data_IF_412155674621
#
_entry.id   IF_412155674621
#
_cell.length_a   1.000
_cell.length_b   1.000
_cell.length_c   1.000
_cell.angle_alpha   90.00
_cell.angle_beta   90.00
_cell.angle_gamma   90.00
#
_symmetry.space_group_name_H-M   'P 1'
#
loop_
_entity.id
_entity.type
_entity.pdbx_description
1 polymer ?
#
# COMPACT_ATOMS: atom_id res chain seq x y z
N UNK A 1 23.55 4.08 -2.31
CA UNK A 1 23.17 3.66 -1.63
C UNK A 1 24.08 2.65 -1.39
N UNK A 2 24.09 1.82 -0.25
CA UNK A 2 25.09 1.06 0.51
C UNK A 2 25.83 -0.33 -0.43
N UNK A 3 27.07 -0.71 -1.05
CA UNK A 3 27.30 -1.89 -2.06
C UNK A 3 26.53 -3.21 -1.65
N UNK A 4 26.95 -3.02 0.56
CA UNK A 4 26.55 -4.56 0.87
C UNK A 4 25.28 -5.02 1.03
N UNK A 5 24.57 -3.22 1.05
CA UNK A 5 22.88 -3.22 0.98
C UNK A 5 22.29 -3.37 -0.47
N UNK A 6 22.63 -3.15 -1.36
CA UNK A 6 22.54 -3.55 -2.42
C UNK A 6 22.28 -4.98 -2.70
N UNK A 7 23.38 -5.67 -2.21
CA UNK A 7 23.64 -7.08 -2.73
C UNK A 7 22.49 -7.71 -1.78
N UNK A 8 22.46 -7.29 -0.53
CA UNK A 8 21.14 -7.78 0.29
C UNK A 8 19.91 -7.90 -0.47
N UNK A 9 19.47 -6.74 -1.38
CA UNK A 9 18.36 -6.77 -1.56
C UNK A 9 17.90 -6.74 -3.34
N UNK A 10 18.84 -7.00 -3.73
CA UNK A 10 19.36 -7.46 -5.18
C UNK A 10 18.26 -7.90 -5.89
N UNK A 11 17.41 -9.28 -5.60
CA UNK A 11 16.41 -10.01 -5.87
C UNK A 11 15.24 -8.96 -5.64
N UNK A 12 14.94 -8.29 -4.61
CA UNK A 12 13.55 -7.39 -4.53
C UNK A 12 13.67 -6.36 -5.37
N UNK A 13 15.02 -5.54 -5.56
CA UNK A 13 15.26 -4.84 -6.38
C UNK A 13 14.72 -5.29 -7.70
N UNK A 14 14.92 -6.39 -8.42
CA UNK A 14 14.74 -7.64 -9.56
C UNK A 14 13.22 -7.06 -9.64
N UNK A 15 12.52 -7.44 -8.68
CA UNK A 15 11.25 -7.79 -8.68
C UNK A 15 10.26 -5.83 -8.92
N UNK A 16 10.25 -5.70 -7.29
CA UNK A 16 9.87 -4.34 -7.61
C UNK A 16 10.64 -3.06 -7.91
N UNK A 17 11.80 -3.12 -8.51
CA UNK A 17 12.19 -2.25 -9.38
C UNK A 17 13.29 -1.12 -8.03
N UNK A 18 14.38 -0.62 -8.42
CA UNK A 18 14.99 0.22 -7.99
C UNK A 18 14.64 1.75 -7.12
N UNK A 19 13.68 2.11 -7.84
CA UNK A 19 12.73 3.51 -7.50
C UNK A 19 11.91 2.98 -6.39
N UNK A 20 11.32 1.81 -6.48
CA UNK A 20 10.27 1.60 -5.05
C UNK A 20 10.92 0.89 -4.03
N UNK A 21 12.33 0.07 -4.27
CA UNK A 21 13.19 -0.25 -2.67
C UNK A 21 13.73 1.20 -2.49
N UNK A 22 13.99 2.54 -3.22
CA UNK A 22 14.33 3.71 -2.59
C UNK A 22 13.40 4.01 -1.61
N UNK A 23 11.94 3.92 -2.34
CA UNK A 23 11.06 4.59 -1.63
C UNK A 23 10.39 3.68 -0.36
N UNK A 24 10.99 2.43 0.02
CA UNK A 24 11.03 1.28 1.15
C UNK A 24 12.07 2.06 2.37
N UNK A 25 13.24 1.75 1.31
CA UNK A 25 14.11 2.55 2.38
C UNK A 25 14.53 3.79 2.88
N UNK A 26 13.59 4.53 2.95
CA UNK A 26 13.20 5.65 3.25
C UNK A 26 12.30 5.87 4.26
N UNK A 27 11.03 4.77 4.65
CA UNK A 27 9.83 4.77 4.89
C UNK A 27 10.41 4.38 6.46
N UNK A 28 9.15 5.28 7.44
CA UNK A 28 8.98 5.32 8.67
C UNK A 28 7.57 4.71 9.52
N UNK A 29 7.78 3.52 9.77
CA UNK A 29 6.42 3.08 10.00
C UNK A 29 6.48 2.43 11.73
N UNK A 30 5.20 3.46 12.58
CA UNK A 30 4.70 2.87 13.87
C UNK A 30 3.77 1.88 13.96
N UNK A 31 4.31 0.84 14.51
CA UNK A 31 3.36 -0.30 14.59
C UNK A 31 3.25 -0.69 16.54
N UNK A 32 1.09 -0.58 16.03
CA UNK A 32 0.58 -0.88 17.59
C UNK A 32 0.18 -2.07 17.73
N UNK A 33 0.83 -2.60 18.63
CA UNK A 33 0.50 -3.79 19.35
C UNK A 33 1.57 -5.20 18.60
N UNK A 34 2.15 -6.20 19.44
CA UNK A 34 2.95 -7.21 18.47
C UNK A 34 2.48 -8.35 19.41
N UNK A 35 1.06 -8.77 19.61
CA UNK A 35 0.98 -10.12 19.34
C UNK A 35 1.06 -11.15 17.80
N UNK A 36 -0.01 -11.90 17.93
CA UNK A 36 0.53 -13.25 16.45
C UNK A 36 0.73 -12.25 15.07
N UNK A 37 -0.33 -10.98 15.15
CA UNK A 37 -0.69 -10.69 13.78
C UNK A 37 0.75 -9.45 13.50
N UNK A 38 1.36 -8.84 14.61
CA UNK A 38 1.81 -7.55 15.37
C UNK A 38 3.32 -7.87 14.84
N UNK A 39 3.53 -9.72 15.58
CA UNK A 39 5.14 -9.84 15.05
C UNK A 39 5.05 -9.68 13.72
N UNK A 40 3.97 -10.61 13.32
CA UNK A 40 4.51 -11.29 11.69
C UNK A 40 4.37 -10.10 10.63
N UNK A 41 3.55 -8.82 10.94
CA UNK A 41 4.01 -7.77 10.01
C UNK A 41 5.01 -6.94 10.63
N UNK A 42 6.11 -7.02 11.79
CA UNK A 42 7.06 -6.06 12.23
C UNK A 42 8.21 -7.29 11.47
N UNK A 43 7.98 -8.59 11.23
CA UNK A 43 9.15 -9.10 10.39
C UNK A 43 9.11 -8.91 9.02
N UNK A 44 7.79 -9.04 8.47
CA UNK A 44 7.95 -8.79 7.25
C UNK A 44 8.17 -6.32 6.64
N UNK A 45 8.32 -5.94 7.68
CA UNK A 45 8.68 -4.95 7.28
C UNK A 45 10.39 -4.74 7.89
N UNK A 46 10.91 -5.31 8.65
CA UNK A 46 12.08 -5.88 8.68
C UNK A 46 12.67 -6.34 7.57
N UNK A 47 12.85 -7.31 7.06
CA UNK A 47 12.78 -7.99 5.76
C UNK A 47 12.76 -7.03 4.66
N UNK A 48 11.90 -6.22 4.68
CA UNK A 48 11.55 -5.50 3.18
C UNK A 48 12.43 -4.32 3.45
N UNK A 49 13.18 -4.12 4.73
CA UNK A 49 13.89 -3.12 4.38
C UNK A 49 13.75 -1.65 4.91
N UNK A 50 12.76 -1.56 5.33
CA UNK A 50 12.05 0.41 5.47
C UNK A 50 13.19 0.62 6.58
N UNK A 51 12.90 2.42 6.60
CA UNK A 51 14.09 3.04 7.58
C UNK A 51 14.44 3.23 8.89
N UNK A 52 12.72 3.28 9.31
CA UNK A 52 12.76 3.14 10.80
C UNK A 52 11.44 2.35 11.23
N UNK A 53 11.65 1.32 12.44
CA UNK A 53 10.43 0.72 12.96
C UNK A 53 10.47 1.30 14.55
N UNK A 54 9.02 1.78 14.77
CA UNK A 54 8.82 2.29 16.02
C UNK A 54 7.46 1.35 16.34
N UNK A 55 7.96 0.58 17.46
CA UNK A 55 6.90 -0.59 18.01
C UNK A 55 6.26 -0.10 19.13
N UNK A 56 5.40 -0.16 19.64
CA UNK A 56 4.34 -0.01 21.18
C UNK A 56 3.96 -0.95 21.92
N UNK A 57 4.48 -1.90 22.63
CA UNK A 57 3.34 -2.61 23.50
C UNK A 57 3.67 -2.77 24.52
N UNK A 58 2.68 -2.04 25.55
CA UNK A 58 2.98 -2.35 27.06
C UNK A 58 3.12 -2.89 27.72
N UNK A 59 1.72 -3.79 27.42
CA UNK A 59 1.57 -5.11 28.20
C UNK A 59 2.77 -5.87 28.12
N UNK A 60 2.75 -6.69 29.61
CA UNK A 60 3.54 -7.70 30.30
C UNK A 60 3.63 -9.23 29.51
N UNK A 61 4.83 -9.83 29.13
CA UNK A 61 4.94 -11.27 28.86
C UNK A 61 4.29 -12.03 30.05
N UNK A 62 3.29 -13.05 29.26
CA UNK A 62 2.58 -14.06 29.94
C UNK A 62 3.00 -15.40 29.26
N UNK A 63 2.48 -16.41 29.65
CA UNK A 63 2.60 -17.50 28.66
C UNK A 63 1.67 -17.69 27.65
N UNK A 64 1.10 -17.42 27.71
CA UNK A 64 -0.12 -17.15 26.28
C UNK A 64 0.56 -16.45 25.47
N UNK A 65 1.11 -15.14 25.63
CA UNK A 65 1.98 -14.03 24.83
C UNK A 65 3.74 -15.70 24.07
N UNK A 66 4.07 -15.80 24.83
CA UNK A 66 5.18 -16.82 24.57
C UNK A 66 4.58 -17.81 23.67
N UNK A 67 3.69 -18.35 24.13
CA UNK A 67 3.22 -19.52 22.78
C UNK A 67 2.86 -19.15 21.87
N UNK A 68 2.32 -17.72 21.81
CA UNK A 68 1.82 -16.95 20.04
C UNK A 68 2.88 -16.16 19.65
N UNK A 69 3.80 -16.09 20.16
CA UNK A 69 4.96 -14.82 20.11
C UNK A 69 6.59 -15.45 19.35
N UNK A 70 6.97 -15.86 18.50
CA UNK A 70 8.39 -16.85 18.89
C UNK A 70 9.13 -15.73 18.73
N UNK A 71 9.29 -14.37 18.57
CA UNK A 71 9.82 -13.56 18.89
C UNK A 71 10.36 -13.18 20.47
N UNK A 72 9.72 -13.76 21.70
CA UNK A 72 9.61 -13.47 22.73
C UNK A 72 10.03 -15.08 23.38
N UNK A 73 10.51 -15.99 22.25
CA UNK A 73 10.99 -17.24 23.13
C UNK A 73 12.02 -17.01 24.25
N UNK A 74 13.33 -15.61 24.16
CA UNK A 74 14.28 -15.97 25.09
C UNK A 74 13.94 -14.61 25.97
N UNK A 75 12.79 -14.29 25.94
CA UNK A 75 12.30 -13.08 27.10
C UNK A 75 11.84 -13.34 28.22
N UNK A 76 11.70 -12.92 29.34
CA UNK A 76 11.41 -13.13 30.93
C UNK A 76 9.64 -12.89 30.81
N UNK A 77 9.07 -13.94 31.62
CA UNK A 77 7.76 -13.62 31.83
C UNK A 77 7.63 -12.28 33.15
N UNK A 78 6.41 -11.23 32.45
CA UNK A 78 6.49 -10.03 33.65
C UNK A 78 7.28 -8.77 32.38
N UNK A 79 8.01 -9.12 31.39
CA UNK A 79 9.00 -8.41 30.68
C UNK A 79 8.02 -7.29 30.13
N UNK A 80 8.16 -6.32 29.33
CA UNK A 80 7.27 -5.72 28.57
C UNK A 80 7.85 -6.06 27.10
N UNK A 81 6.47 -6.44 26.62
CA UNK A 81 6.54 -6.88 25.12
C UNK A 81 7.20 -5.79 23.76
N UNK A 82 7.15 -5.02 24.02
CA UNK A 82 7.50 -4.01 23.00
C UNK A 82 9.13 -3.98 22.93
N UNK A 83 9.50 -4.25 24.42
CA UNK A 83 10.87 -3.89 24.46
C UNK A 83 11.34 -4.85 24.51
N UNK A 84 11.02 -5.99 24.77
CA UNK A 84 11.23 -8.09 24.73
C UNK A 84 11.56 -7.81 23.25
N UNK A 85 10.74 -7.54 22.43
CA UNK A 85 11.19 -7.84 20.47
C UNK A 85 12.15 -7.32 19.69
N UNK A 86 12.72 -6.07 20.34
CA UNK A 86 13.82 -5.34 19.67
C UNK A 86 14.99 -6.04 19.29
N UNK A 87 15.61 -6.77 20.14
CA UNK A 87 16.70 -7.60 20.07
C UNK A 87 16.51 -8.72 19.18
N UNK A 88 15.17 -9.47 18.67
CA UNK A 88 14.48 -10.53 17.65
C UNK A 88 14.55 -9.83 16.22
N UNK A 89 14.09 -8.63 16.25
CA UNK A 89 13.88 -7.78 15.31
C UNK A 89 15.12 -7.19 14.99
N UNK A 90 15.92 -6.63 15.60
CA UNK A 90 17.39 -6.40 14.97
C UNK A 90 18.04 -7.42 14.62
N UNK A 91 18.43 -8.66 14.86
CA UNK A 91 18.75 -9.67 14.37
C UNK A 91 18.35 -10.34 12.90
N UNK A 92 17.44 -9.69 13.14
CA UNK A 92 16.56 -10.45 11.59
C UNK A 92 17.17 -9.34 10.10
N UNK A 93 17.37 -7.78 10.27
CA UNK A 93 18.21 -7.55 9.76
C UNK A 93 18.77 -5.86 10.53
N UNK A 94 20.10 -5.77 10.36
CA UNK A 94 20.62 -4.91 11.14
C UNK A 94 20.81 -3.64 10.18
N UNK A 95 19.94 -3.34 9.17
CA UNK A 95 19.72 -2.10 8.32
C UNK A 95 18.43 -0.83 8.92
N UNK A 96 17.83 -1.48 9.33
CA UNK A 96 16.68 -1.30 9.97
C UNK A 96 16.45 -0.32 11.22
N UNK A 97 16.37 0.84 11.55
CA UNK A 97 16.45 1.15 12.90
C UNK A 97 15.24 0.97 13.48
N UNK A 98 15.35 0.03 14.48
CA UNK A 98 14.07 -0.01 15.40
C UNK A 98 14.38 0.71 16.90
N UNK A 99 12.92 1.02 17.19
CA UNK A 99 13.15 1.73 18.31
C UNK A 99 11.36 1.45 18.70
N UNK A 100 11.36 1.58 20.51
CA UNK A 100 10.37 1.17 21.45
C UNK A 100 10.26 2.62 21.95
N UNK A 101 9.10 3.10 21.53
CA UNK A 101 8.17 4.48 21.35
C UNK A 101 7.31 4.49 21.62
N UNK A 102 6.49 5.46 22.27
CA UNK A 102 5.32 5.92 23.10
C UNK A 102 4.93 6.51 21.85
N UNK A 103 3.43 6.55 20.96
CA UNK A 103 3.04 7.21 20.41
C UNK A 103 2.78 8.57 20.94
N UNK A 104 3.02 9.64 20.54
CA UNK A 104 3.12 11.18 20.87
C UNK A 104 3.06 11.45 19.53
N UNK A 105 2.32 13.49 18.97
CA UNK A 105 2.37 13.56 17.97
C UNK A 105 3.54 14.55 17.31
N UNK A 106 4.45 14.46 18.31
CA UNK A 106 5.99 14.73 17.89
C UNK A 106 6.20 13.36 17.18
N UNK A 107 6.58 11.99 17.68
CA UNK A 107 6.61 10.99 16.81
C UNK A 107 5.57 10.39 15.65
N UNK A 108 4.53 11.01 15.70
CA UNK A 108 3.45 10.97 14.61
C UNK A 108 4.11 11.75 13.45
N UNK A 109 4.14 12.95 13.50
CA UNK A 109 4.99 14.16 12.92
C UNK A 109 6.09 13.52 11.94
N UNK A 110 6.87 12.32 12.68
CA UNK A 110 8.14 11.75 11.83
C UNK A 110 8.02 10.36 11.41
N UNK A 111 6.62 9.72 11.67
CA UNK A 111 6.29 8.58 10.30
C UNK A 111 5.52 8.53 9.79
N UNK A 112 6.02 8.10 8.36
CA UNK A 112 4.78 8.04 7.38
C UNK A 112 3.65 7.03 7.45
N UNK A 113 3.53 5.77 8.14
CA UNK A 113 2.39 4.85 8.43
C UNK A 113 2.55 4.49 9.81
N UNK A 114 1.00 4.40 10.25
CA UNK A 114 0.36 3.85 11.55
C UNK A 114 -0.08 2.36 10.78
N UNK A 115 0.48 1.55 11.88
CA UNK A 115 -0.33 0.14 12.22
C UNK A 115 -0.64 -0.25 13.60
N UNK A 116 -2.04 -0.19 13.26
CA UNK A 116 -2.89 -0.68 14.87
C UNK A 116 -3.21 -2.42 14.53
N UNK A 117 -2.88 -3.30 15.04
CA UNK A 117 -2.91 -4.64 15.04
C UNK A 117 -4.36 -5.03 16.11
N UNK A 118 -4.63 -4.41 16.87
CA UNK A 118 -5.17 -4.58 17.91
C UNK A 118 -6.24 -3.72 18.69
N UNK A 119 -7.77 -3.95 18.60
CA UNK A 119 -8.46 -3.01 19.59
C UNK A 119 -8.52 -3.19 20.75
N UNK A 120 -8.49 -2.56 21.37
CA UNK A 120 -8.15 -2.37 23.20
C UNK A 120 -9.20 -1.83 23.72
N UNK A 121 -9.55 -1.69 24.87
CA UNK A 121 -11.01 -1.17 25.68
C UNK A 121 -9.99 0.21 26.22
N UNK A 122 -9.41 0.52 26.09
CA UNK A 122 -8.56 1.95 26.42
C UNK A 122 -8.05 3.07 25.02
N UNK A 123 -8.09 2.24 24.18
CA UNK A 123 -7.50 3.12 22.43
C UNK A 123 -8.57 2.80 21.70
N UNK A 124 -9.09 4.38 21.74
CA UNK A 124 -9.93 4.95 20.86
C UNK A 124 -9.53 4.75 19.15
N UNK A 125 -9.60 3.75 18.79
CA UNK A 125 -9.15 3.57 17.70
C UNK A 125 -9.77 4.89 16.47
N UNK A 126 -10.76 5.42 16.93
CA UNK A 126 -11.21 6.62 16.13
C UNK A 126 -10.24 8.46 16.45
N UNK A 127 -9.75 7.90 17.78
CA UNK A 127 -8.89 9.10 17.91
C UNK A 127 -7.80 9.33 17.10
N UNK A 128 -7.09 7.80 17.35
CA UNK A 128 -5.93 7.95 16.56
C UNK A 128 -5.97 7.55 15.20
N UNK A 129 -7.12 7.57 14.24
CA UNK A 129 -6.93 7.41 12.87
C UNK A 129 -7.55 9.09 12.78
N UNK A 130 -8.05 9.65 13.83
CA UNK A 130 -8.69 11.29 13.37
C UNK A 130 -6.70 12.05 13.70
N UNK A 131 -6.11 11.69 14.52
CA UNK A 131 -5.10 12.00 14.82
C UNK A 131 -3.56 12.01 13.65
N UNK A 132 -3.72 11.03 13.04
CA UNK A 132 -3.64 10.72 11.61
C UNK A 132 -3.27 11.08 10.49
N UNK A 133 -4.84 11.27 10.82
CA UNK A 133 -5.86 12.31 9.39
C UNK A 133 -5.59 13.64 9.20
N UNK A 134 -5.08 14.01 10.31
CA UNK A 134 -5.18 15.55 10.68
C UNK A 134 -3.43 16.13 10.31
N UNK A 135 -2.58 15.24 11.11
CA UNK A 135 -1.06 15.26 10.68
C UNK A 135 -0.33 14.57 9.46
N UNK A 136 -1.66 14.25 8.16
CA UNK A 136 -1.34 13.21 6.94
C UNK A 136 -0.23 12.43 6.92
N UNK A 137 -0.88 11.31 8.11
CA UNK A 137 0.10 10.09 7.93
C UNK A 137 -0.78 9.11 7.88
N UNK A 138 -0.64 8.00 7.10
CA UNK A 138 -1.30 6.68 6.82
C UNK A 138 -1.90 6.19 8.10
N UNK A 139 -3.29 5.47 7.87
CA UNK A 139 -3.29 4.50 8.61
C UNK A 139 -3.71 3.88 8.08
N UNK A 140 -3.41 2.06 9.21
CA UNK A 140 -3.93 0.89 8.60
C UNK A 140 -4.04 0.57 10.09
N UNK A 141 -5.92 -0.23 9.90
CA UNK A 141 -5.88 -1.02 11.06
C UNK A 141 -6.27 -2.16 10.71
N UNK A 142 -5.44 -3.36 11.11
CA UNK A 142 -5.94 -4.65 11.16
C UNK A 142 -5.84 -5.37 11.84
N UNK A 143 -6.79 -6.34 11.99
CA UNK A 143 -7.19 -6.79 13.36
C UNK A 143 -7.57 -8.30 13.14
N UNK A 144 -7.39 -9.19 14.07
CA UNK A 144 -7.86 -10.85 14.01
C UNK A 144 -8.78 -11.22 15.13
N UNK A 145 -10.12 -11.63 15.12
CA UNK A 145 -11.39 -12.02 15.88
C UNK A 145 -11.75 -13.46 15.57
N UNK A 146 -10.81 -14.40 16.33
CA UNK A 146 -11.44 -15.75 16.40
C UNK A 146 -11.14 -15.99 14.88
N UNK A 147 -11.61 -16.41 13.89
CA UNK A 147 -11.64 -16.83 12.56
C UNK A 147 -11.95 -16.12 11.49
N UNK A 148 -11.65 -14.59 11.65
CA UNK A 148 -12.28 -13.54 10.69
C UNK A 148 -11.47 -12.65 11.19
N UNK A 149 -10.70 -11.38 9.80
CA UNK A 149 -9.79 -10.52 10.29
C UNK A 149 -10.32 -9.31 9.49
N UNK A 150 -10.21 -8.28 10.16
CA UNK A 150 -10.75 -7.23 9.47
C UNK A 150 -9.48 -5.96 9.26
N UNK A 151 -9.93 -5.27 8.12
CA UNK A 151 -8.46 -4.79 7.36
C UNK A 151 -9.45 -3.17 7.10
N UNK A 152 -8.98 -2.48 7.53
CA UNK A 152 -9.22 -0.99 6.99
C UNK A 152 -7.82 -0.09 6.84
N UNK A 153 -7.78 1.14 6.06
CA UNK A 153 -6.77 1.69 5.28
C UNK A 153 -7.81 3.14 5.33
N UNK A 154 -6.79 4.32 6.08
CA UNK A 154 -7.18 5.31 6.09
C UNK A 154 -5.87 5.89 5.16
N UNK A 155 -5.54 6.50 3.79
CA UNK A 155 -4.63 7.23 3.36
C UNK A 155 -5.20 8.75 3.23
N UNK A 156 -6.04 9.80 3.63
CA UNK A 156 -6.57 10.94 3.52
C UNK A 156 -7.15 10.81 2.25
N UNK A 157 -8.01 12.83 2.07
CA UNK A 157 -8.42 12.46 1.06
C UNK A 157 -7.66 12.99 0.12
N UNK A 158 -6.69 12.11 -0.38
CA UNK A 158 -6.08 12.47 -1.37
C UNK A 158 -4.93 11.63 -2.10
N UNK A 159 -4.78 10.18 -1.96
CA UNK A 159 -3.99 9.13 -2.07
C UNK A 159 -3.90 9.30 -3.38
N UNK A 160 -2.37 9.64 -3.75
CA UNK A 160 -2.14 9.21 -5.22
C UNK A 160 -1.60 7.63 -5.83
N UNK A 161 -2.15 7.30 -6.66
CA UNK A 161 -1.84 5.91 -7.00
C UNK A 161 -0.76 6.27 -8.30
N UNK A 162 0.15 6.21 -8.43
CA UNK A 162 1.08 6.05 -10.15
C UNK A 162 0.80 5.46 -10.66
N UNK A 163 1.22 3.88 -9.90
CA UNK A 163 1.12 2.78 -10.29
C UNK A 163 -0.11 1.75 -10.31
N UNK A 164 -0.67 1.75 -11.23
CA UNK A 164 -2.05 0.36 -10.51
C UNK A 164 -1.81 -0.71 -10.69
N UNK A 165 -0.98 -1.23 -11.30
CA UNK A 165 -0.69 -2.55 -11.37
C UNK A 165 0.75 -3.24 -11.18
N UNK A 166 1.58 -2.41 -10.96
CA UNK A 166 2.60 -3.07 -10.90
C UNK A 166 3.72 -3.09 -11.94
N UNK A 167 2.77 -3.62 -13.34
CA UNK A 167 3.74 -3.78 -14.77
C UNK A 167 4.51 -2.80 -15.22
N UNK A 168 5.24 -3.57 -15.81
CA UNK A 168 6.45 -2.87 -16.76
C UNK A 168 5.63 -1.67 -17.42
N UNK A 169 6.03 -0.17 -18.05
CA UNK A 169 5.52 0.68 -18.94
C UNK A 169 5.93 -0.56 -20.08
N UNK A 170 4.60 -0.14 -21.19
CA UNK A 170 4.93 -0.76 -22.51
C UNK A 170 5.47 0.50 -23.11
N UNK A 171 6.15 -0.89 -23.96
CA UNK A 171 7.36 0.10 -24.76
C UNK A 171 6.98 -0.36 -26.64
N UNK A 172 6.81 0.71 -27.51
CA UNK A 172 6.02 0.51 -28.70
C UNK A 172 7.15 1.10 -30.06
N UNK A 173 7.81 0.77 -30.77
CA UNK A 173 8.69 1.52 -32.02
C UNK A 173 7.33 2.10 -33.05
N UNK A 174 7.98 3.01 -33.74
CA UNK A 174 6.85 3.65 -34.39
C UNK A 174 7.60 3.85 -35.97
N UNK A 175 6.80 3.07 -36.84
CA UNK A 175 7.61 2.38 -38.06
C UNK A 175 7.60 3.34 -39.36
N UNK A 176 6.58 4.39 -39.11
CA UNK A 176 6.15 5.13 -40.62
C UNK A 176 5.21 6.55 -39.68
N UNK A 177 5.54 7.54 -40.08
CA UNK A 177 4.86 8.60 -39.67
C UNK A 177 4.01 9.24 -40.65
N UNK A 178 3.02 9.83 -40.81
CA UNK A 178 2.22 10.39 -41.98
C UNK A 178 1.45 11.31 -41.67
N UNK A 179 1.71 12.56 -42.44
CA UNK A 179 0.93 13.56 -42.74
C UNK A 179 -0.64 13.77 -42.73
N UNK A 180 -1.43 14.00 -42.28
CA UNK A 180 -2.70 13.97 -42.63
C UNK A 180 -3.33 15.58 -42.64
N UNK A 181 -4.10 16.02 -42.99
CA UNK A 181 -4.44 17.68 -43.21
C UNK A 181 -4.88 18.21 -41.48
N UNK A 182 -5.44 17.49 -40.63
CA UNK A 182 -5.33 17.93 -39.23
C UNK A 182 -5.03 17.19 -38.21
N UNK A 183 -3.95 15.84 -38.42
CA UNK A 183 -3.85 14.87 -37.58
C UNK A 183 -2.31 14.58 -38.30
N UNK A 184 -1.29 13.64 -36.85
CA UNK A 184 -0.69 12.96 -37.30
C UNK A 184 -0.81 11.52 -37.20
N UNK A 185 -0.69 10.46 -38.47
CA UNK A 185 -0.46 9.21 -38.33
C UNK A 185 0.57 8.15 -38.43
N UNK A 186 0.39 7.84 -37.09
CA UNK A 186 1.87 7.11 -36.75
C UNK A 186 1.05 5.10 -36.69
N UNK A 187 2.00 5.16 -37.15
CA UNK A 187 2.16 3.19 -37.59
C UNK A 187 3.16 2.28 -37.05
N UNK A 188 2.86 1.99 -35.92
CA UNK A 188 3.27 0.68 -35.02
C UNK A 188 4.30 -0.45 -35.22
N UNK A 189 5.73 -0.60 -35.33
CA UNK A 189 6.19 -1.70 -35.85
C UNK A 189 5.25 -3.10 -35.63
N UNK A 190 5.61 -3.82 -36.48
CA UNK A 190 5.17 -5.52 -36.54
C UNK A 190 5.86 -6.14 -35.00
N UNK A 191 5.28 -6.55 -34.31
CA UNK A 191 5.37 -7.79 -33.24
C UNK A 191 5.02 -7.34 -31.94
N UNK A 192 4.76 -5.67 -31.30
CA UNK A 192 5.23 -5.34 -30.31
C UNK A 192 4.15 -4.25 -29.90
N UNK A 193 2.86 -4.95 -30.36
CA UNK A 193 1.27 -3.77 -29.90
C UNK A 193 1.13 -4.40 -28.68
N UNK A 194 1.37 -4.02 -27.81
CA UNK A 194 0.89 -3.68 -26.31
C UNK A 194 0.01 -2.84 -26.07
N UNK A 195 0.16 -1.33 -27.06
CA UNK A 195 -0.80 -0.51 -26.59
C UNK A 195 -2.54 -0.87 -27.00
N UNK A 196 -3.29 -0.38 -26.56
CA UNK A 196 -4.42 -0.01 -26.46
C UNK A 196 -5.42 0.93 -26.53
N UNK A 197 -6.53 1.32 -27.28
CA UNK A 197 -7.19 2.19 -27.41
C UNK A 197 -7.51 2.61 -25.72
N UNK A 198 -7.41 3.86 -25.92
CA UNK A 198 -7.54 4.88 -24.69
C UNK A 198 -6.08 4.80 -23.31
N UNK A 199 -4.99 4.06 -24.04
CA UNK A 199 -3.73 3.79 -23.09
C UNK A 199 -3.10 5.75 -23.86
N UNK A 200 -2.66 6.05 -22.49
CA UNK A 200 -1.68 7.23 -22.57
C UNK A 200 -0.04 6.93 -22.92
N UNK A 201 0.50 7.85 -23.60
CA UNK A 201 1.81 7.59 -23.91
C UNK A 201 2.88 9.07 -24.46
N UNK A 202 3.85 8.89 -23.93
CA UNK A 202 4.82 9.91 -23.89
C UNK A 202 6.00 9.53 -25.28
N UNK A 203 6.42 10.10 -26.21
CA UNK A 203 7.45 9.98 -26.97
C UNK A 203 8.76 10.00 -26.13
N UNK A 204 9.70 9.06 -26.20
CA UNK A 204 10.95 8.88 -25.51
C UNK A 204 11.64 10.24 -25.81
N UNK A 205 11.44 10.96 -26.80
CA UNK A 205 12.29 12.14 -27.05
C UNK A 205 12.32 13.40 -26.59
N UNK A 206 13.35 13.99 -25.70
CA UNK A 206 13.09 15.03 -24.67
C UNK A 206 12.27 16.24 -25.03
N UNK A 207 12.29 16.49 -26.00
CA UNK A 207 11.73 17.46 -25.90
C UNK A 207 10.34 17.49 -26.55
N UNK A 208 9.90 16.83 -26.47
CA UNK A 208 8.34 16.25 -26.30
C UNK A 208 7.74 15.79 -25.62
N UNK A 209 7.53 16.85 -24.27
CA UNK A 209 7.17 16.30 -22.89
C UNK A 209 5.88 16.09 -22.77
N UNK A 210 4.96 15.95 -23.69
CA UNK A 210 3.71 16.51 -24.18
C UNK A 210 3.08 14.65 -23.83
N UNK A 211 2.05 14.57 -23.24
CA UNK A 211 1.37 13.09 -22.78
C UNK A 211 -0.21 13.05 -24.12
N UNK A 212 0.17 11.72 -24.56
CA UNK A 212 -0.96 11.73 -25.78
C UNK A 212 -1.57 10.60 -25.09
N UNK A 213 -3.29 10.60 -25.64
CA UNK A 213 -4.26 9.42 -25.58
C UNK A 213 -4.17 8.97 -27.22
N UNK A 214 -4.34 7.88 -27.22
CA UNK A 214 -4.85 6.60 -28.28
C UNK A 214 -5.94 6.85 -28.24
N UNK A 215 -6.62 7.26 -28.90
CA UNK A 215 -8.09 7.23 -29.61
C UNK A 215 -8.96 6.11 -29.98
N UNK A 216 -8.06 5.38 -31.14
CA UNK A 216 -8.21 4.35 -31.31
C UNK A 216 -6.87 3.91 -32.06
N UNK A 217 -6.98 2.08 -32.40
CA UNK A 217 -5.99 2.05 -33.44
C UNK A 217 -6.54 0.94 -34.30
N UNK A 218 -6.06 0.81 -35.35
CA UNK A 218 -7.18 0.10 -36.08
C UNK A 218 -5.38 -0.44 -36.95
N UNK A 219 -5.33 -1.61 -37.65
CA UNK A 219 -4.13 -2.14 -38.04
C UNK A 219 -2.77 -1.40 -37.70
N UNK A 220 -2.39 -1.46 -36.51
CA UNK A 220 -1.13 -0.93 -36.35
C UNK A 220 -0.81 0.54 -36.01
N UNK A 221 -2.06 1.23 -36.74
CA UNK A 221 -2.07 2.84 -36.87
C UNK A 221 -3.08 3.34 -36.02
N UNK A 222 -2.47 4.50 -35.34
CA UNK A 222 -3.48 5.89 -34.68
C UNK A 222 -3.35 7.33 -35.54
N UNK A 223 -3.89 8.08 -34.86
CA UNK A 223 -4.30 9.51 -34.84
C UNK A 223 -3.37 10.09 -33.75
N UNK A 224 -2.99 10.84 -33.73
CA UNK A 224 -2.68 12.32 -32.39
C UNK A 224 -3.23 13.61 -33.36
N UNK A 225 -2.95 14.36 -32.64
CA UNK A 225 -3.84 15.84 -33.06
C UNK A 225 -2.19 16.54 -34.06
N UNK A 226 -2.58 17.57 -35.10
CA UNK A 226 -1.49 17.70 -36.11
C UNK A 226 -0.80 19.23 -35.06
N UNK A 227 0.23 18.96 -34.79
CA UNK A 227 1.11 19.57 -34.41
C UNK A 227 2.25 19.95 -35.20
N UNK A 228 2.60 21.24 -35.64
CA UNK A 228 3.71 21.63 -36.51
C UNK A 228 5.60 21.13 -36.02
N UNK A 229 5.10 21.68 -34.90
CA UNK A 229 6.70 21.39 -33.97
C UNK A 229 7.05 19.69 -33.86
N UNK A 230 5.83 19.04 -33.70
CA UNK A 230 5.72 17.93 -33.07
C UNK A 230 5.99 17.07 -34.51
N UNK A 231 5.55 17.30 -35.28
CA UNK A 231 5.92 16.55 -36.45
C UNK A 231 6.98 16.41 -37.21
N UNK A 232 7.60 18.24 -37.40
CA UNK A 232 9.00 18.24 -37.40
C UNK A 232 9.91 17.61 -37.01
N UNK A 233 9.90 17.57 -35.76
CA UNK A 233 10.78 16.90 -35.23
C UNK A 233 10.51 15.32 -35.12
N UNK A 234 9.54 14.24 -35.29
CA UNK A 234 9.91 13.24 -35.23
C UNK A 234 9.99 13.09 -36.88
N UNK A 235 9.60 13.74 -38.07
CA UNK A 235 10.11 13.46 -39.04
C UNK A 235 11.96 13.73 -39.48
N UNK A 236 12.56 13.88 -38.28
CA UNK A 236 14.10 14.43 -38.20
C UNK A 236 14.55 13.29 -37.24
N UNK A 237 13.55 11.91 -36.67
CA UNK A 237 14.21 11.30 -35.72
C UNK A 237 14.20 9.57 -36.88
N UNK A 238 15.40 8.90 -37.06
CA UNK A 238 15.31 7.81 -37.60
C UNK A 238 14.46 6.51 -36.46
N UNK A 239 14.82 6.73 -35.36
CA UNK A 239 13.94 6.07 -34.45
C UNK A 239 13.30 6.49 -33.19
N UNK A 240 11.64 6.24 -33.59
CA UNK A 240 10.80 6.78 -32.58
C UNK A 240 10.37 5.89 -31.32
N UNK A 241 10.62 5.68 -30.30
CA UNK A 241 10.04 5.04 -29.30
C UNK A 241 9.45 5.99 -28.29
N UNK A 242 8.23 5.04 -28.04
CA UNK A 242 6.80 5.52 -27.51
C UNK A 242 6.62 4.71 -25.93
N UNK A 243 6.49 5.12 -25.29
CA UNK A 243 5.62 4.49 -23.51
C UNK A 243 4.78 4.71 -23.65
N UNK A 244 3.95 3.83 -22.68
CA UNK A 244 3.10 4.18 -22.42
C UNK A 244 3.10 5.38 -21.00
N UNK A 245 2.64 5.65 -20.48
CA UNK A 245 2.38 7.11 -19.72
C UNK A 245 1.08 5.91 -18.88
N UNK A 246 0.83 6.04 -17.42
CA UNK A 246 0.26 5.06 -15.92
C UNK A 246 -0.73 6.57 -15.93
N UNK A 247 -2.31 6.44 -15.98
CA UNK A 247 -3.22 7.25 -15.51
C UNK A 247 -2.58 7.71 -13.66
N UNK A 248 -2.39 8.31 -13.61
CA UNK A 248 -2.63 8.60 -12.17
C UNK A 248 -3.88 8.59 -11.87
N UNK A 249 -4.45 7.36 -10.88
CA UNK A 249 -5.91 7.14 -10.11
C UNK A 249 -5.45 8.25 -8.13
N UNK A 250 -6.48 9.10 -8.28
CA UNK A 250 -6.71 9.59 -7.06
C UNK A 250 -7.48 9.16 -6.49
N UNK A 251 -7.55 8.66 -5.08
CA UNK A 251 -8.08 7.66 -4.28
C UNK A 251 -8.24 8.83 -2.99
N UNK A 252 -9.69 8.94 -2.41
CA UNK A 252 -10.15 9.34 -1.25
C UNK A 252 -10.26 8.48 -0.58
N UNK A 253 -9.84 8.34 0.68
CA UNK A 253 -10.75 7.89 1.82
C UNK A 253 -11.53 8.40 3.13
N UNK A 254 -12.42 7.82 3.28
CA UNK A 254 -13.24 7.59 4.40
C UNK A 254 -12.41 7.98 5.49
N UNK A 255 -12.75 8.41 6.61
CA UNK A 255 -12.85 8.24 7.60
C UNK A 255 -12.89 6.76 8.76
N UNK A 256 -12.06 6.22 9.55
CA UNK A 256 -13.01 5.33 10.13
C UNK A 256 -14.76 4.91 11.17
N UNK A 257 -14.38 6.24 11.45
CA UNK A 257 -15.88 7.05 11.94
C UNK A 257 -17.03 7.30 11.11
N UNK A 258 -16.44 7.99 10.62
CA UNK A 258 -17.83 8.29 8.98
C UNK A 258 -18.16 6.79 8.16
N UNK A 259 -16.93 5.91 7.73
CA UNK A 259 -17.19 4.83 7.40
C UNK A 259 -18.59 3.74 8.20
N UNK A 260 -17.85 3.72 9.17
CA UNK A 260 -19.24 3.35 10.30
C UNK A 260 -20.43 3.78 10.35
N UNK A 261 -20.34 4.98 10.93
CA UNK A 261 -21.70 5.98 10.64
C UNK A 261 -22.69 5.77 9.59
N UNK A 262 -22.25 5.99 8.17
CA UNK A 262 -23.18 6.64 7.38
C UNK A 262 -23.38 5.12 6.28
N UNK A 263 -22.90 4.26 6.70
CA UNK A 263 -23.68 2.67 6.29
C UNK A 263 -23.39 2.90 4.68
N UNK A 264 -22.33 3.85 4.27
CA UNK A 264 -21.54 3.54 2.92
C UNK A 264 -20.57 2.27 2.88
N UNK A 265 -20.27 1.27 2.65
CA UNK A 265 -19.44 0.11 2.85
C UNK A 265 -19.06 0.31 1.50
N UNK A 266 -17.69 0.45 1.02
CA UNK A 266 -16.55 0.49 -0.12
C UNK A 266 -17.00 -1.16 -0.25
N UNK A 267 -17.09 -1.17 -2.04
CA UNK A 267 -17.40 -1.93 -2.68
C UNK A 267 -16.38 -3.60 -2.60
N UNK A 268 -15.66 -3.19 -2.12
CA UNK A 268 -13.86 -4.16 -2.10
C UNK A 268 -14.04 -4.99 -1.20
N UNK A 269 -14.66 -5.31 -0.02
CA UNK A 269 -14.79 -6.30 0.48
C UNK A 269 -15.46 -7.46 -0.16
N UNK A 270 -16.00 -7.46 -0.99
CA UNK A 270 -17.44 -8.61 -1.18
C UNK A 270 -16.97 -9.59 -2.19
N UNK A 271 -16.45 -10.42 -2.17
CA UNK A 271 -16.66 -11.60 -2.72
C UNK A 271 -17.39 -12.91 -1.59
N UNK A 272 -18.03 -12.28 -0.79
CA UNK A 272 -18.98 -13.48 -0.24
C UNK A 272 -20.48 -12.83 -0.70
N UNK A 273 -20.82 -14.03 -1.90
CA UNK A 273 -22.36 -14.06 -2.25
C UNK A 273 -23.45 -13.94 -1.55
N UNK A 274 -24.12 -13.29 -1.78
CA UNK A 274 -25.21 -12.91 -1.13
C UNK A 274 -25.30 -12.92 0.77
N UNK A 275 -24.52 -12.51 1.25
CA UNK A 275 -24.42 -12.43 2.62
C UNK A 275 -24.98 -10.56 3.18
N UNK A 276 -25.77 -10.66 3.88
CA UNK A 276 -25.78 -9.39 4.62
C UNK A 276 -24.58 -8.88 5.36
N UNK A 277 -23.85 -8.13 4.75
CA UNK A 277 -22.57 -7.16 4.90
C UNK A 277 -23.11 -6.49 6.41
N UNK A 278 -24.19 -6.07 6.58
CA UNK A 278 -24.40 -4.82 7.29
C UNK A 278 -24.66 -5.13 8.79
N UNK A 279 -24.62 -6.75 8.65
CA UNK A 279 -24.62 -7.35 10.13
C UNK A 279 -23.24 -7.71 10.58
N UNK A 280 -22.43 -7.85 9.70
CA UNK A 280 -20.86 -8.06 9.62
C UNK A 280 -20.03 -6.68 10.47
N UNK A 281 -20.51 -5.36 9.78
CA UNK A 281 -20.01 -4.14 9.96
C UNK A 281 -20.81 -3.40 11.17
N UNK A 282 -22.17 -4.08 11.68
CA UNK A 282 -22.61 -3.73 12.99
C UNK A 282 -21.62 -4.35 13.68
N UNK A 283 -21.48 -5.62 14.07
CA UNK A 283 -20.94 -6.26 14.62
C UNK A 283 -19.38 -5.80 15.22
N UNK A 284 -18.67 -5.43 13.96
CA UNK A 284 -17.58 -5.06 13.84
C UNK A 284 -17.40 -3.41 14.73
N UNK A 285 -18.43 -2.54 14.53
CA UNK A 285 -18.79 -1.58 15.06
C UNK A 285 -18.92 -1.71 17.01
N UNK A 286 -19.84 -3.06 17.02
CA UNK A 286 -20.34 -3.44 18.29
C UNK A 286 -18.83 -3.55 19.41
N UNK A 287 -17.91 -4.28 18.52
CA UNK A 287 -16.33 -4.64 19.43
C UNK A 287 -15.85 -3.46 19.57
N UNK A 288 -15.49 -2.40 18.11
CA UNK A 288 -14.94 -1.30 18.18
C UNK A 288 -15.46 -0.28 19.11
N UNK A 289 -16.45 0.28 19.10
CA UNK A 289 -17.63 0.84 20.04
C UNK A 289 -17.39 0.56 21.71
N UNK A 290 -17.58 -0.94 21.94
CA UNK A 290 -17.46 -1.11 23.19
C UNK A 290 -16.46 -2.60 23.63
N UNK A 291 -14.99 -2.03 23.68
CA UNK A 291 -14.25 -2.66 23.46
C UNK A 291 -14.22 -4.30 25.09
N UNK A 292 -15.30 -3.98 25.70
CA UNK A 292 -15.16 -4.33 26.64
C UNK A 292 -15.65 -6.13 26.51
N UNK A 293 -16.58 -6.21 25.23
CA UNK A 293 -17.51 -7.32 24.60
C UNK A 293 -15.82 -7.98 24.20
N UNK A 294 -14.92 -7.59 23.21
CA UNK A 294 -13.47 -8.48 23.41
C UNK A 294 -13.03 -9.75 24.28
N UNK A 295 -13.24 -8.91 25.62
CA UNK A 295 -12.90 -9.64 26.71
C UNK A 295 -13.19 -10.77 27.28
N UNK A 296 -13.78 -11.10 26.43
CA UNK A 296 -15.18 -12.28 26.97
C UNK A 296 -14.40 -13.34 25.49
N UNK A 297 -13.80 -14.16 26.08
CA UNK A 297 -13.55 -15.56 25.35
C UNK A 297 -14.07 -16.05 24.06
N UNK A 298 -15.46 -15.94 24.29
CA UNK A 298 -16.31 -16.85 23.92
C UNK A 298 -17.05 -16.34 22.57
N UNK A 299 -16.68 -15.10 21.85
CA UNK A 299 -17.67 -14.18 21.19
C UNK A 299 -16.93 -14.51 19.92
N UNK A 300 -17.64 -15.24 18.68
CA UNK A 300 -17.99 -15.59 17.70
C UNK A 300 -18.74 -14.95 17.17
N UNK A 301 -18.07 -14.29 15.74
CA UNK A 301 -19.15 -13.38 15.25
C UNK A 301 -20.29 -14.61 14.27
N UNK A 302 -21.68 -14.48 15.15
CA UNK A 302 -22.82 -15.37 14.62
C UNK A 302 -22.68 -15.53 13.07
N UNK A 303 -22.32 -15.16 12.37
CA UNK A 303 -22.08 -15.33 10.72
C UNK A 303 -21.20 -16.47 9.68
N UNK A 304 -20.13 -16.83 10.81
CA UNK A 304 -18.80 -17.62 10.35
C UNK A 304 -19.52 -18.95 10.69
N UNK A 305 -20.94 -19.49 11.48
CA UNK A 305 -21.25 -20.65 11.88
C UNK A 305 -22.17 -21.13 11.17
N UNK A 306 -22.16 -20.43 9.42
CA UNK A 306 -23.65 -20.89 8.69
C UNK A 306 -22.61 -20.91 7.21
N UNK A 307 -21.44 -21.31 7.31
CA UNK A 307 -20.91 -22.02 6.05
C UNK A 307 -21.33 -23.38 5.92
N UNK A 308 -22.09 -24.04 5.21
CA UNK A 308 -22.33 -25.60 4.57
C UNK A 308 -21.04 -25.82 3.74
#
# INVERSE_FOLDING_TARGET
MNPKKDNLYSRQIGVIGKDTMLKLSNLKVFLLYLDTLGIEIAKCLCLLGIKTLYVYDCRKISDVNKGRNYGLNKSNKGDIIGESIISYLKGLNIYVDIKYEIITDEILKEVDVVIQTKINSNGNVFNLNERCRNLNVKYILGTVIGLTGYIYNDFGEKHIVTDQNGEKHKLSYISKIERLDNSILLTLSDGDNNLTSGDLFKFQEPNIERIFKIKNIENNTFKIDYDYKIYKMLSLCNNICIYEEKEILIIKHKCLKELLYENNYPDILINLENKDITGIHKEIYEIISKPSNLLNSNYYPKYLVKGK
#
